data_IF_251927176893
#
_entry.id   IF_251927176893
#
_cell.length_a   1.000
_cell.length_b   1.000
_cell.length_c   1.000
_cell.angle_alpha   90.00
_cell.angle_beta   90.00
_cell.angle_gamma   90.00
#
_symmetry.space_group_name_H-M   'P 1'
#
loop_
_entity.id
_entity.type
_entity.pdbx_description
1 polymer ?
#
# COMPACT_ATOMS: atom_id res chain seq x y z
N UNK A 1 16.39 -11.78 6.94
CA UNK A 1 15.43 -11.48 5.74
C UNK A 1 15.30 -10.74 5.20
N UNK A 2 15.45 -10.97 3.82
CA UNK A 2 15.88 -9.80 3.10
C UNK A 2 14.54 -9.46 2.64
N UNK A 3 14.22 -7.75 2.75
CA UNK A 3 12.32 -7.09 2.38
C UNK A 3 12.53 -6.92 0.85
N UNK A 4 11.67 -7.82 0.33
CA UNK A 4 12.06 -8.09 -1.08
C UNK A 4 10.65 -6.77 -1.66
N UNK A 5 11.13 -5.74 -2.53
CA UNK A 5 9.74 -5.17 -3.49
C UNK A 5 8.81 -6.54 -4.00
N UNK A 6 8.05 -5.84 -3.06
CA UNK A 6 6.95 -7.12 -3.47
C UNK A 6 5.50 -6.05 -3.57
N UNK A 7 4.27 -6.13 -4.74
CA UNK A 7 3.25 -6.04 -4.79
C UNK A 7 3.02 -4.92 -6.23
N UNK A 8 2.29 -4.45 -6.52
CA UNK A 8 1.91 -3.23 -7.51
C UNK A 8 1.48 -2.23 -7.05
N UNK A 9 0.70 -1.08 -8.02
CA UNK A 9 0.54 0.08 -7.90
C UNK A 9 -0.51 0.25 -6.32
N UNK A 10 0.20 1.43 -6.34
CA UNK A 10 -0.68 2.39 -4.18
C UNK A 10 -0.78 3.98 -5.42
N UNK A 11 -1.82 4.13 -4.82
CA UNK A 11 -2.53 5.97 -4.87
C UNK A 11 -2.11 6.38 -3.44
N UNK A 12 -1.50 7.53 -3.41
CA UNK A 12 -0.84 8.24 -2.06
C UNK A 12 -1.84 9.45 -2.52
N UNK A 13 -3.02 10.18 -1.43
CA UNK A 13 -3.63 10.74 -1.36
C UNK A 13 -3.20 12.09 -1.02
N UNK A 14 -3.30 13.25 -1.31
CA UNK A 14 -2.80 14.56 -0.83
C UNK A 14 -2.80 14.50 0.85
N UNK A 15 -3.31 14.13 1.51
CA UNK A 15 -3.56 13.95 3.51
C UNK A 15 -2.17 13.45 3.58
N UNK A 16 -2.02 12.36 2.85
CA UNK A 16 -1.05 11.17 3.25
C UNK A 16 0.46 11.59 3.01
N UNK A 17 0.16 12.47 1.80
CA UNK A 17 1.73 13.56 1.29
C UNK A 17 1.87 14.31 2.16
N UNK A 18 0.91 15.05 2.98
CA UNK A 18 1.40 16.62 3.73
C UNK A 18 2.29 14.95 4.60
N UNK A 19 1.90 14.16 5.66
CA UNK A 19 2.57 13.94 6.39
C UNK A 19 3.95 13.31 6.04
N UNK A 20 4.33 12.69 4.95
CA UNK A 20 5.19 12.32 4.06
C UNK A 20 6.27 13.10 3.76
N UNK A 21 5.98 14.95 3.35
CA UNK A 21 6.45 15.70 3.38
C UNK A 21 6.90 16.63 4.74
N UNK A 22 6.16 16.32 5.74
CA UNK A 22 6.51 17.21 6.92
C UNK A 22 7.53 16.59 7.55
N UNK A 23 7.55 14.99 6.97
CA UNK A 23 8.98 14.09 7.35
C UNK A 23 9.92 14.22 6.45
N UNK A 24 9.79 15.22 5.65
CA UNK A 24 11.03 15.74 4.36
C UNK A 24 11.00 14.49 3.72
N UNK A 25 10.26 13.71 2.87
CA UNK A 25 10.15 12.45 1.71
C UNK A 25 9.48 12.91 0.60
N UNK A 26 8.93 14.26 0.44
CA UNK A 26 8.53 14.69 -0.97
C UNK A 26 9.32 14.64 -2.01
N UNK A 27 10.46 15.23 -1.96
CA UNK A 27 11.61 14.97 -2.70
C UNK A 27 12.02 13.54 -3.29
N UNK A 28 11.97 13.05 -2.18
CA UNK A 28 12.34 11.47 -2.30
C UNK A 28 11.29 10.88 -3.70
N UNK A 29 10.08 11.25 -2.58
CA UNK A 29 8.34 10.59 -3.81
C UNK A 29 8.93 10.55 -5.13
N UNK A 30 9.20 12.19 -5.81
CA UNK A 30 8.85 12.25 -6.81
C UNK A 30 9.87 12.03 -7.87
N UNK A 31 11.34 11.47 -7.66
CA UNK A 31 11.87 10.63 -8.43
C UNK A 31 11.58 9.29 -8.57
N UNK A 32 10.54 8.48 -7.89
CA UNK A 32 10.00 7.53 -7.58
C UNK A 32 8.75 6.85 -7.82
N UNK A 33 8.01 8.05 -7.64
CA UNK A 33 6.56 8.07 -7.56
C UNK A 33 6.42 9.06 -9.24
N UNK A 34 5.14 8.63 -9.51
CA UNK A 34 4.50 9.81 -10.92
C UNK A 34 3.28 10.20 -10.06
N UNK A 35 3.47 11.56 -10.12
CA UNK A 35 2.36 12.96 -9.96
C UNK A 35 1.08 12.41 -10.44
N UNK A 36 0.02 12.42 -10.02
CA UNK A 36 -1.52 11.62 -10.55
C UNK A 36 -2.07 12.90 -11.19
N UNK A 37 -2.29 13.37 -12.32
CA UNK A 37 -3.00 14.58 -12.67
C UNK A 37 -4.69 14.26 -12.50
N UNK A 38 -5.23 13.28 -13.32
CA UNK A 38 -6.92 12.93 -13.28
C UNK A 38 -7.37 11.81 -13.07
N UNK A 39 -8.38 11.43 -12.95
CA UNK A 39 -9.01 10.30 -12.42
C UNK A 39 -10.22 10.29 -13.29
N UNK A 40 -10.43 9.91 -14.52
CA UNK A 40 -11.42 9.52 -15.03
C UNK A 40 -12.27 8.16 -15.21
N UNK A 41 -13.92 7.89 -15.01
CA UNK A 41 -15.04 7.31 -14.68
C UNK A 41 -14.87 6.92 -16.43
N UNK A 42 -15.16 5.67 -16.45
CA UNK A 42 -15.51 5.03 -17.91
C UNK A 42 -16.92 3.89 -17.36
N UNK A 43 -17.98 3.80 -18.13
CA UNK A 43 -19.21 3.21 -18.48
C UNK A 43 -18.58 1.75 -18.69
N UNK A 44 -19.16 0.42 -18.25
CA UNK A 44 -18.61 -0.58 -19.40
C UNK A 44 -18.07 -0.53 -20.52
N UNK A 45 -19.03 0.24 -21.45
CA UNK A 45 -18.78 0.43 -23.36
C UNK A 45 -17.72 1.56 -23.37
N UNK A 46 -17.08 1.34 -22.13
CA UNK A 46 -15.82 2.64 -22.41
C UNK A 46 -16.41 3.96 -22.82
N UNK A 47 -17.32 4.75 -22.64
CA UNK A 47 -17.96 6.23 -22.69
C UNK A 47 -17.68 6.20 -21.27
N UNK A 48 -16.59 7.75 -21.39
CA UNK A 48 -16.52 8.73 -20.57
C UNK A 48 -17.72 9.25 -20.03
N UNK A 49 -17.87 8.93 -18.47
CA UNK A 49 -18.70 9.63 -17.47
C UNK A 49 -18.79 10.81 -16.76
N UNK A 50 -17.62 11.13 -16.62
CA UNK A 50 -16.79 12.18 -15.49
C UNK A 50 -15.23 11.83 -15.60
N UNK A 51 -14.94 13.26 -15.42
CA UNK A 51 -13.15 13.19 -14.80
C UNK A 51 -13.00 14.47 -13.99
N UNK A 52 -12.59 14.33 -13.24
CA UNK A 52 -11.86 14.97 -12.08
C UNK A 52 -10.57 15.23 -11.95
N UNK A 53 -9.73 16.23 -11.91
CA UNK A 53 -8.02 16.69 -11.66
C UNK A 53 -8.21 16.14 -9.97
N UNK A 54 -6.71 15.70 -9.96
CA UNK A 54 -5.94 15.37 -8.88
C UNK A 54 -4.96 16.06 -8.08
N UNK A 55 -4.32 16.15 -6.86
CA UNK A 55 -2.95 16.99 -6.13
C UNK A 55 -3.86 17.73 -6.36
N UNK A 56 -2.56 18.15 -6.55
CA UNK A 56 -2.29 20.12 -6.96
C UNK A 56 -3.29 20.18 -8.30
N UNK A 57 -3.11 19.72 -9.12
CA UNK A 57 -4.31 20.23 -10.59
C UNK A 57 -5.72 20.12 -9.97
N UNK A 58 -6.20 19.81 -8.45
CA UNK A 58 -6.94 19.84 -7.97
C UNK A 58 -7.36 21.25 -6.85
N UNK A 59 -6.48 21.74 -7.12
CA UNK A 59 -6.13 22.60 -5.85
C UNK A 59 -5.64 22.67 -4.87
N UNK A 60 -5.44 21.41 -4.42
CA UNK A 60 -4.44 20.95 -2.97
C UNK A 60 -2.84 21.48 -3.20
N UNK A 61 -2.59 21.48 -2.00
CA UNK A 61 -0.88 22.50 -1.88
C UNK A 61 0.04 21.29 -2.42
N UNK A 62 -0.23 20.09 -2.23
CA UNK A 62 0.85 18.87 -2.37
C UNK A 62 0.03 17.71 -3.51
N UNK A 63 1.13 16.85 -3.97
CA UNK A 63 0.38 16.11 -5.34
C UNK A 63 -0.32 15.16 -4.72
N UNK A 64 -0.75 13.95 -5.70
CA UNK A 64 -1.45 12.70 -5.48
C UNK A 64 -0.10 11.81 -6.22
N UNK A 65 0.42 10.58 -5.55
CA UNK A 65 0.97 10.06 -6.18
C UNK A 65 0.43 8.89 -6.72
N UNK A 66 0.92 7.91 -7.64
CA UNK A 66 0.71 6.95 -8.36
C UNK A 66 2.26 6.30 -8.10
N UNK A 67 2.40 5.12 -7.57
CA UNK A 67 3.96 4.73 -6.92
C UNK A 67 3.51 3.04 -7.10
N UNK A 68 4.55 2.02 -7.67
CA UNK A 68 4.85 0.85 -6.98
C UNK A 68 4.71 0.53 -5.86
N UNK A 69 4.47 0.23 -5.42
CA UNK A 69 3.80 -0.87 -3.83
C UNK A 69 5.59 -0.58 -2.80
N UNK A 70 6.28 -1.37 -3.27
CA UNK A 70 7.46 -1.91 -2.88
C UNK A 70 8.72 -0.87 -2.93
N UNK A 71 8.59 0.08 -4.17
CA UNK A 71 9.30 1.21 -4.21
C UNK A 71 8.72 2.07 -2.97
N UNK A 72 7.62 2.45 -2.56
CA UNK A 72 7.57 3.03 -1.14
C UNK A 72 7.78 2.38 -0.22
N UNK A 73 7.60 1.20 -0.02
CA UNK A 73 8.17 0.26 0.79
C UNK A 73 9.46 0.46 1.37
N UNK A 74 10.55 0.36 -0.12
CA UNK A 74 11.81 0.45 0.24
C UNK A 74 12.04 2.35 0.57
N UNK A 75 11.98 3.20 -0.24
CA UNK A 75 11.96 4.67 -0.08
C UNK A 75 11.81 4.51 1.61
N UNK A 76 10.45 4.51 2.47
CA UNK A 76 10.74 4.80 3.52
C UNK A 76 11.21 3.78 4.88
N UNK A 77 11.92 2.45 3.98
CA UNK A 77 12.74 1.59 4.95
C UNK A 77 13.97 2.25 5.25
N UNK A 78 14.54 2.85 3.71
CA UNK A 78 15.70 3.83 3.45
C UNK A 78 15.67 4.49 4.45
N UNK A 79 14.62 5.68 5.23
CA UNK A 79 14.26 6.83 5.28
C UNK A 79 14.52 6.56 6.82
N UNK A 80 13.85 5.50 7.36
CA UNK A 80 14.13 5.06 8.52
C UNK A 80 15.89 4.36 9.16
N UNK A 81 16.33 3.78 8.38
CA UNK A 81 17.38 3.51 8.38
C UNK A 81 18.53 4.30 8.43
N UNK A 82 18.08 5.00 7.76
CA UNK A 82 18.97 6.75 7.64
C UNK A 82 19.11 7.38 8.94
N UNK A 83 17.69 7.55 9.63
CA UNK A 83 17.07 8.53 10.69
C UNK A 83 17.49 7.89 12.22
N UNK A 84 17.19 6.69 11.97
CA UNK A 84 17.33 5.39 13.21
C UNK A 84 18.78 4.75 13.21
N UNK A 85 19.15 4.54 12.39
CA UNK A 85 20.56 3.52 12.05
C UNK A 85 20.09 1.95 11.56
N UNK A 86 21.13 1.17 11.57
CA UNK A 86 21.11 0.38 11.11
C UNK A 86 20.24 -0.72 11.34
N UNK A 87 20.15 -0.56 12.76
CA UNK A 87 19.60 -1.78 13.75
C UNK A 87 18.06 -1.07 13.80
N UNK A 88 17.73 -0.15 13.47
CA UNK A 88 16.08 0.23 13.73
C UNK A 88 14.92 -0.63 13.52
N UNK A 89 15.76 -1.76 12.60
CA UNK A 89 14.61 -2.83 11.85
C UNK A 89 15.08 -3.74 12.05
N UNK A 90 14.87 -5.20 12.88
CA UNK A 90 14.71 -6.42 13.30
C UNK A 90 13.54 -6.98 12.01
N UNK A 91 14.37 -7.88 10.97
CA UNK A 91 13.62 -9.22 10.03
C UNK A 91 13.60 -10.37 10.79
N UNK A 92 12.71 -10.93 10.19
CA UNK A 92 12.36 -12.52 10.49
C UNK A 92 11.42 -12.70 11.79
N UNK A 93 10.75 -11.53 12.21
CA UNK A 93 10.36 -11.83 13.94
C UNK A 93 8.99 -11.44 13.77
N UNK A 94 8.20 -12.86 14.02
CA UNK A 94 6.44 -12.34 14.36
C UNK A 94 6.22 -12.19 15.30
N UNK A 95 5.08 -11.57 15.84
CA UNK A 95 4.57 -11.12 17.02
C UNK A 95 3.85 -12.34 17.56
N UNK A 96 3.99 -12.71 18.46
CA UNK A 96 3.29 -14.06 19.27
C UNK A 96 2.09 -13.71 20.55
N UNK A 97 3.09 -12.56 21.14
CA UNK A 97 1.99 -11.67 22.26
C UNK A 97 3.14 -10.94 23.01
N UNK A 98 2.16 -10.08 24.20
CA UNK A 98 2.84 -8.90 24.58
C UNK A 98 2.59 -9.40 26.17
N UNK A 99 3.10 -8.82 27.49
CA UNK A 99 2.47 -8.39 28.75
C UNK A 99 2.86 -6.83 28.92
N UNK A 100 1.69 -6.36 28.67
CA UNK A 100 1.62 -4.86 29.58
C UNK A 100 2.31 -4.65 31.26
N UNK A 101 2.56 -3.95 31.43
CA UNK A 101 2.61 -3.28 33.13
C UNK A 101 3.13 -1.75 33.42
N UNK A 102 2.77 -1.66 34.55
CA UNK A 102 3.68 0.03 35.06
C UNK A 102 5.15 0.47 34.47
N UNK A 103 5.55 -0.57 34.45
CA UNK A 103 7.08 -0.52 33.70
C UNK A 103 6.94 -0.09 32.08
N UNK A 104 6.07 -0.72 31.54
CA UNK A 104 6.19 -0.48 29.92
C UNK A 104 5.50 -1.88 29.28
N UNK A 105 6.17 -2.23 28.23
CA UNK A 105 5.89 -3.65 27.19
C UNK A 105 6.65 -4.44 27.04
N UNK A 106 6.45 -5.73 27.42
CA UNK A 106 7.63 -7.00 26.68
C UNK A 106 6.45 -7.41 25.83
N UNK A 107 6.92 -7.71 24.22
CA UNK A 107 6.69 -8.09 23.28
C UNK A 107 7.31 -9.57 23.24
N UNK A 108 6.33 -10.36 22.99
CA UNK A 108 7.62 -12.23 22.56
C UNK A 108 7.36 -12.06 20.95
N UNK A 109 8.16 -12.77 20.91
CA UNK A 109 8.25 -13.20 18.92
C UNK A 109 9.03 -14.60 19.05
N UNK A 110 8.26 -14.40 17.45
CA UNK A 110 8.41 -16.09 17.18
C UNK A 110 9.37 -15.75 16.01
N UNK A 111 10.79 -16.72 16.25
CA UNK A 111 12.01 -16.55 15.03
C UNK A 111 10.64 -17.37 13.20
N UNK A 112 11.17 -16.41 12.47
CA UNK A 112 10.07 -17.04 11.32
C UNK A 112 11.15 -18.16 10.45
N UNK A 113 12.33 -17.71 10.68
CA UNK A 113 13.54 -18.72 10.27
C UNK A 113 13.35 -20.28 10.69
N UNK A 114 13.88 -20.24 11.59
CA UNK A 114 13.98 -21.06 12.59
C UNK A 114 12.82 -22.02 13.14
N UNK A 115 11.51 -20.91 13.38
CA UNK A 115 10.55 -21.55 14.42
C UNK A 115 10.52 -21.55 15.82
N UNK A 116 11.79 -21.01 16.04
CA UNK A 116 12.12 -21.33 17.51
C UNK A 116 11.30 -19.84 18.15
N UNK A 117 11.03 -20.37 19.50
CA UNK A 117 10.13 -19.27 19.98
C UNK A 117 11.33 -18.40 21.13
N UNK A 118 10.58 -17.62 22.20
CA UNK A 118 11.48 -17.16 23.25
C UNK A 118 12.31 -15.82 23.02
N UNK A 119 12.09 -14.90 21.68
CA UNK A 119 12.84 -13.50 21.88
C UNK A 119 11.87 -12.60 22.21
N UNK A 120 12.44 -11.67 23.43
CA UNK A 120 11.59 -10.59 23.32
C UNK A 120 11.74 -9.34 23.44
N UNK A 121 11.29 -8.62 23.47
CA UNK A 121 12.03 -7.30 23.30
C UNK A 121 11.14 -6.25 24.44
N UNK A 122 11.70 -5.48 24.90
CA UNK A 122 10.82 -4.12 25.81
C UNK A 122 10.72 -2.96 25.33
N UNK A 123 10.23 -2.06 25.50
CA UNK A 123 10.12 -0.54 25.54
C UNK A 123 8.83 0.12 26.03
N UNK A 124 8.27 1.13 26.08
CA UNK A 124 7.53 1.71 26.55
C UNK A 124 6.12 1.78 26.24
N UNK A 125 6.19 1.93 24.38
CA UNK A 125 5.23 1.38 23.75
C UNK A 125 5.11 0.71 22.77
N UNK A 126 4.11 -0.71 22.16
CA UNK A 126 3.91 -1.51 21.43
C UNK A 126 3.10 -0.66 20.35
N UNK A 127 3.25 -0.61 19.00
CA UNK A 127 2.59 -0.46 18.38
C UNK A 127 2.26 -1.39 17.25
N UNK A 128 1.05 -2.09 17.09
CA UNK A 128 1.02 -3.30 16.34
C UNK A 128 0.18 -2.85 15.47
N UNK A 129 1.29 -2.62 14.31
CA UNK A 129 0.95 -2.37 12.72
C UNK A 129 0.80 -3.86 11.66
N UNK A 130 0.32 -5.09 12.47
CA UNK A 130 0.86 -6.46 11.79
C UNK A 130 -0.50 -6.79 10.88
N UNK A 131 -1.38 -5.27 10.31
CA UNK A 131 -2.36 -5.65 9.67
C UNK A 131 -3.48 -6.54 9.41
N UNK A 132 -4.36 -7.39 8.85
CA UNK A 132 -5.82 -7.69 8.86
C UNK A 132 -6.17 -8.66 9.84
N UNK A 133 -4.62 -9.42 9.62
CA UNK A 133 -4.67 -10.72 11.04
C UNK A 133 -3.40 -10.44 12.19
N UNK A 134 -4.08 -9.28 13.05
CA UNK A 134 -3.06 -8.71 13.81
C UNK A 134 -3.04 -9.81 14.90
N UNK A 135 -1.86 -10.26 15.62
CA UNK A 135 -1.83 -10.78 16.65
C UNK A 135 -2.08 -9.93 17.67
N UNK A 136 -1.68 -8.61 17.97
CA UNK A 136 -2.07 -7.30 18.78
C UNK A 136 -3.57 -7.50 18.82
N UNK A 137 -4.33 -7.15 17.87
CA UNK A 137 -5.58 -7.42 18.05
C UNK A 137 -6.34 -8.33 18.16
N UNK A 138 -5.96 -9.73 17.97
CA UNK A 138 -6.77 -10.67 18.66
C UNK A 138 -6.28 -11.44 20.31
N UNK A 139 -5.56 -10.17 21.27
CA UNK A 139 -5.17 -10.11 22.18
C UNK A 139 -6.13 -9.24 22.85
N UNK A 140 -6.22 -8.05 22.05
CA UNK A 140 -7.30 -6.90 22.91
C UNK A 140 -8.46 -7.58 22.42
N UNK A 141 -9.17 -8.45 21.85
CA UNK A 141 -10.58 -8.71 20.81
C UNK A 141 -10.28 -10.19 20.28
N UNK A 142 -10.22 -11.36 21.91
CA UNK A 142 -10.56 -12.58 21.77
C UNK A 142 -11.51 -13.52 20.87
N UNK A 143 -12.48 -12.81 21.22
CA UNK A 143 -13.83 -13.16 20.61
C UNK A 143 -14.47 -12.51 19.37
N UNK A 144 -13.52 -11.76 18.85
CA UNK A 144 -13.56 -11.36 17.60
C UNK A 144 -13.58 -11.90 16.14
N UNK A 145 -14.93 -12.04 15.50
CA UNK A 145 -14.57 -12.71 14.01
C UNK A 145 -13.62 -12.67 13.30
N UNK A 146 -13.84 -13.45 11.99
CA UNK A 146 -12.89 -13.41 11.29
C UNK A 146 -13.31 -12.69 10.28
N UNK A 147 -12.13 -11.71 9.52
CA UNK A 147 -12.85 -10.60 8.93
C UNK A 147 -13.87 -11.60 8.14
N UNK A 148 -14.95 -10.27 8.07
CA UNK A 148 -15.95 -11.13 7.36
C UNK A 148 -15.33 -10.71 4.97
N UNK A 149 -15.80 -11.65 4.30
CA UNK A 149 -15.61 -11.65 2.84
C UNK A 149 -16.47 -10.83 2.09
N UNK A 150 -16.21 -9.77 1.60
CA UNK A 150 -17.46 -9.22 0.46
C UNK A 150 -18.12 -8.83 -0.71
N UNK A 151 -17.92 -10.45 -1.06
CA UNK A 151 -18.53 -10.56 -2.21
C UNK A 151 -17.58 -10.43 -3.53
N UNK A 152 -16.56 -9.84 -3.54
CA UNK A 152 -16.06 -9.16 -4.43
C UNK A 152 -14.52 -9.96 -4.09
N UNK A 153 -13.92 -10.34 -5.45
CA UNK A 153 -12.64 -11.06 -5.73
C UNK A 153 -12.11 -9.56 -6.47
N UNK A 154 -10.70 -10.44 -6.85
CA UNK A 154 -9.73 -8.81 -7.52
C UNK A 154 -8.74 -9.30 -7.88
N UNK A 155 -8.18 -9.33 -9.16
CA UNK A 155 -6.89 -9.49 -9.71
C UNK A 155 -6.33 -8.05 -10.04
N UNK A 156 -5.33 -8.15 -9.74
CA UNK A 156 -4.58 -7.26 -9.84
C UNK A 156 -2.68 -7.34 -10.52
N UNK A 157 -2.19 -6.44 -10.87
CA UNK A 157 -0.97 -6.64 -11.80
C UNK A 157 -0.30 -5.21 -11.88
N UNK A 158 1.14 -5.28 -12.57
CA UNK A 158 1.85 -4.32 -13.20
C UNK A 158 2.36 -4.56 -14.86
N UNK A 159 1.87 -4.14 -15.51
CA UNK A 159 2.56 -4.44 -17.01
C UNK A 159 2.74 -3.44 -17.65
N UNK A 160 4.21 -3.68 -18.66
CA UNK A 160 4.26 -2.53 -19.45
C UNK A 160 3.30 -2.24 -20.34
N UNK A 161 3.09 -1.03 -20.51
CA UNK A 161 1.82 -0.71 -21.78
C UNK A 161 2.57 0.48 -22.79
N UNK A 162 1.74 0.63 -23.80
CA UNK A 162 2.26 1.49 -24.37
C UNK A 162 1.96 2.97 -23.89
N UNK A 163 2.11 4.23 -23.96
CA UNK A 163 1.85 5.96 -23.62
C UNK A 163 0.40 5.90 -22.94
N UNK A 164 -0.14 5.62 -22.39
CA UNK A 164 -1.73 5.86 -22.14
C UNK A 164 -2.45 7.33 -21.98
N UNK A 165 -3.10 8.11 -22.98
CA UNK A 165 -3.90 9.48 -22.85
C UNK A 165 -2.36 10.62 -22.68
N UNK A 166 -2.34 11.38 -21.27
CA UNK A 166 -1.78 12.14 -21.00
C UNK A 166 -0.15 11.40 -20.38
N UNK A 167 -0.55 9.77 -19.65
CA UNK A 167 0.70 9.51 -18.96
C UNK A 167 0.50 9.66 -17.78
N UNK A 168 -0.55 10.40 -16.84
CA UNK A 168 -0.51 10.89 -15.67
C UNK A 168 -1.94 10.59 -15.24
N UNK A 169 -2.72 10.28 -15.92
CA UNK A 169 -4.20 10.14 -16.02
C UNK A 169 -4.37 8.75 -15.09
N UNK A 170 -5.44 8.27 -14.44
CA UNK A 170 -6.02 7.42 -14.06
C UNK A 170 -7.21 6.92 -14.65
N UNK A 171 -7.68 5.57 -14.76
CA UNK A 171 -9.33 5.32 -14.89
C UNK A 171 -10.13 4.35 -14.09
N UNK A 172 -11.27 4.71 -14.16
CA UNK A 172 -11.65 3.11 -13.31
C UNK A 172 -12.73 3.55 -14.49
N UNK A 173 -13.59 1.68 -14.69
CA UNK A 173 -14.73 1.38 -15.86
C UNK A 173 -15.28 0.06 -15.05
N UNK A 174 -16.43 0.13 -15.57
CA UNK A 174 -17.34 -1.10 -15.53
C UNK A 174 -18.79 -0.76 -15.07
N UNK A 175 -18.99 -1.26 -13.77
CA UNK A 175 -20.67 -1.38 -13.35
C UNK A 175 -20.74 -2.05 -12.49
N UNK A 176 -21.87 -2.36 -11.47
CA UNK A 176 -21.56 -3.06 -10.12
C UNK A 176 -21.59 -4.59 -10.17
N UNK A 177 -21.34 -5.60 -11.51
CA UNK A 177 -21.04 -6.50 -10.99
C UNK A 177 -19.59 -6.87 -11.46
N UNK A 178 -18.95 -5.69 -11.91
CA UNK A 178 -17.42 -6.13 -12.19
C UNK A 178 -17.01 -4.59 -12.37
N UNK A 179 -15.74 -4.43 -12.05
CA UNK A 179 -15.12 -3.15 -12.37
C UNK A 179 -13.94 -3.42 -12.64
N UNK A 180 -13.00 -2.00 -13.40
CA UNK A 180 -11.19 -2.21 -13.88
C UNK A 180 -10.94 -0.89 -12.59
N UNK A 181 -9.68 -0.85 -12.70
CA UNK A 181 -8.92 0.27 -12.57
C UNK A 181 -7.42 0.33 -13.05
N UNK A 182 -7.47 1.41 -13.67
CA UNK A 182 -6.13 1.59 -14.29
C UNK A 182 -5.20 2.66 -14.07
N UNK A 183 -4.15 2.51 -13.90
CA UNK A 183 -2.88 3.85 -13.55
C UNK A 183 -2.01 3.86 -13.78
N UNK A 184 -1.21 4.91 -14.19
CA UNK A 184 0.46 4.80 -14.67
C UNK A 184 0.83 4.91 -13.42
N UNK A 185 2.09 3.54 -13.14
CA UNK A 185 3.01 3.83 -11.82
C UNK A 185 4.50 4.17 -11.76
N UNK A 186 5.10 4.72 -13.63
CA UNK A 186 6.29 5.02 -13.64
C UNK A 186 5.81 6.49 -14.70
N UNK A 187 6.97 7.14 -15.05
CA UNK A 187 6.81 7.95 -15.89
C UNK A 187 7.68 7.32 -17.27
N UNK A 188 6.74 8.01 -18.44
CA UNK A 188 6.80 7.27 -19.76
C UNK A 188 8.54 7.43 -20.15
N UNK A 189 8.50 5.76 -20.78
CA UNK A 189 10.23 5.85 -21.65
C UNK A 189 9.89 5.21 -22.50
N UNK A 190 10.66 5.80 -23.36
CA UNK A 190 10.48 5.59 -25.04
C UNK A 190 8.95 4.70 -25.35
N UNK A 191 7.72 5.61 -24.97
CA UNK A 191 6.65 5.71 -25.41
C UNK A 191 6.15 4.70 -24.63
N UNK A 192 6.72 3.49 -23.55
CA UNK A 192 5.80 3.25 -22.70
C UNK A 192 5.49 3.38 -21.49
N UNK A 193 4.87 2.91 -20.83
CA UNK A 193 5.03 3.00 -19.19
C UNK A 193 4.68 1.91 -18.32
N UNK A 194 5.05 1.83 -17.06
CA UNK A 194 4.52 0.85 -16.24
C UNK A 194 2.91 0.95 -15.45
N UNK A 195 2.46 0.03 -16.07
CA UNK A 195 0.71 0.58 -15.71
C UNK A 195 0.32 -0.73 -14.30
N UNK A 196 -0.41 0.09 -13.31
CA UNK A 196 -1.38 -0.42 -12.71
C UNK A 196 -2.33 -1.05 -13.18
N UNK A 197 -3.23 -2.13 -13.26
CA UNK A 197 -3.87 -2.50 -13.25
C UNK A 197 -4.69 -3.61 -12.16
N UNK A 198 -6.08 -3.39 -11.92
CA UNK A 198 -6.79 -3.92 -11.17
C UNK A 198 -8.33 -4.17 -11.74
N UNK A 199 -8.95 -5.71 -11.75
CA UNK A 199 -9.73 -6.29 -12.08
C UNK A 199 -10.94 -6.71 -10.93
N UNK A 200 -12.15 -6.26 -10.77
CA UNK A 200 -12.83 -6.28 -9.22
C UNK A 200 -14.27 -6.89 -9.88
N UNK A 201 -14.54 -8.17 -9.35
CA UNK A 201 -15.96 -9.13 -10.09
C UNK A 201 -16.58 -9.68 -8.67
N UNK A 202 -18.04 -8.73 -8.71
CA UNK A 202 -18.72 -9.52 -7.72
C UNK A 202 -19.19 -11.05 -8.06
N UNK A 203 -18.97 -11.84 -6.92
CA UNK A 203 -19.37 -13.64 -6.79
C UNK A 203 -19.69 -13.97 -5.60
N UNK A 204 -20.18 -14.93 -5.53
CA UNK A 204 -20.86 -15.55 -4.22
C UNK A 204 -19.78 -16.96 -3.87
N UNK A 205 -18.99 -17.00 -5.31
CA UNK A 205 -17.83 -17.93 -4.55
C UNK A 205 -16.60 -17.06 -4.54
N UNK A 206 -15.85 -17.31 -3.26
CA UNK A 206 -14.60 -16.90 -2.89
C UNK A 206 -13.55 -17.85 -3.14
N UNK A 207 -13.36 -18.66 -4.23
CA UNK A 207 -12.70 -19.29 -4.47
C UNK A 207 -12.62 -19.63 -5.82
N UNK A 208 -13.36 -18.26 -6.61
CA UNK A 208 -13.49 -18.84 -8.01
C UNK A 208 -11.50 -17.40 -8.91
N UNK A 209 -10.83 -18.64 -9.29
CA UNK A 209 -9.53 -18.30 -9.91
C UNK A 209 -10.29 -17.60 -11.51
#
# INVERSE_FOLDING_TARGET
ATIREAGVGINILPHAIRELEAVGLLGVLDKVGLRTKSLTYFTKSGQEVWSELRGMHAGHEVPQFSIHRGRLQKLLFNALLERAGPNAVVTGRRLAGFVQNEGGVTANFVDTLEGAGGITAQGDVLVCADGIHSCGRKIFYPDEARPSWNGVMMWRGASEWPLWRDGESMAIGGGLGGKFVLYPIETPKNGKQLMNWVVNIRTKDPEIT
#
